data_IF_547059029195
#
_entry.id   IF_547059029195
#
_cell.length_a   1.000
_cell.length_b   1.000
_cell.length_c   1.000
_cell.angle_alpha   90.00
_cell.angle_beta   90.00
_cell.angle_gamma   90.00
#
_symmetry.space_group_name_H-M   'P 1'
#
loop_
_entity.id
_entity.type
_entity.pdbx_description
1 polymer ?
#
# COMPACT_ATOMS: atom_id res chain seq x y z
N UNK A 1 -24.11 3.15 -8.36
CA UNK A 1 -24.52 3.29 -7.20
C UNK A 1 -24.27 2.92 -6.11
N UNK A 2 -23.15 2.82 -5.42
CA UNK A 2 -22.84 1.84 -4.37
C UNK A 2 -23.76 2.46 -2.79
N UNK A 3 -24.40 1.25 -2.30
CA UNK A 3 -25.37 1.89 -1.05
C UNK A 3 -24.21 0.78 0.53
N UNK A 4 -23.93 1.73 1.20
CA UNK A 4 -23.18 2.03 2.24
C UNK A 4 -24.25 2.05 3.53
N UNK A 5 -24.20 0.81 4.25
CA UNK A 5 -25.10 0.67 5.34
C UNK A 5 -23.31 0.87 6.44
N UNK A 6 -23.41 1.87 7.40
CA UNK A 6 -22.39 1.55 8.88
C UNK A 6 -23.88 1.79 9.85
N UNK A 7 -23.45 0.22 10.60
CA UNK A 7 -24.13 0.05 11.49
C UNK A 7 -23.26 0.40 13.07
N UNK A 8 -23.75 1.79 13.31
CA UNK A 8 -22.48 1.45 14.89
C UNK A 8 -23.68 1.29 15.63
N UNK A 9 -23.45 0.15 16.69
CA UNK A 9 -23.65 -0.24 17.89
C UNK A 9 -23.02 0.60 18.96
N UNK A 10 -23.95 1.44 19.64
CA UNK A 10 -23.14 2.04 21.11
C UNK A 10 -23.81 1.87 22.21
N UNK A 11 -23.11 0.95 23.03
CA UNK A 11 -23.94 0.00 24.03
C UNK A 11 -23.74 1.66 24.86
N UNK A 12 -25.21 2.66 25.38
CA UNK A 12 -24.69 3.81 25.91
C UNK A 12 -25.50 3.15 27.32
N UNK A 13 -24.97 3.25 28.28
CA UNK A 13 -25.70 3.35 30.02
C UNK A 13 -25.98 4.83 29.99
N UNK A 14 -27.00 4.84 30.34
CA UNK A 14 -27.82 6.39 30.39
C UNK A 14 -28.05 6.49 32.19
N UNK A 15 -26.53 7.40 32.36
CA UNK A 15 -27.20 8.00 33.53
C UNK A 15 -27.43 9.86 33.32
N UNK A 16 -28.75 9.99 33.72
CA UNK A 16 -29.70 11.35 33.23
C UNK A 16 -28.54 12.41 34.52
N UNK A 17 -27.69 13.14 33.40
CA UNK A 17 -27.04 14.37 34.02
C UNK A 17 -27.85 15.69 33.18
N UNK A 18 -28.58 16.44 33.85
CA UNK A 18 -28.29 17.94 32.89
C UNK A 18 -27.75 18.40 32.22
N UNK A 19 -26.55 18.35 31.14
CA UNK A 19 -25.98 18.96 31.19
C UNK A 19 -26.59 19.66 30.11
N UNK A 20 -26.06 21.60 30.68
CA UNK A 20 -26.60 22.45 29.82
C UNK A 20 -25.55 22.18 28.75
N UNK A 21 -26.13 22.40 27.77
CA UNK A 21 -25.47 22.86 26.48
C UNK A 21 -25.19 23.67 26.47
N UNK A 22 -23.73 24.41 26.43
CA UNK A 22 -22.67 25.52 25.95
C UNK A 22 -22.73 24.97 24.39
N UNK A 23 -22.86 25.96 23.83
CA UNK A 23 -22.71 26.04 22.49
C UNK A 23 -21.40 25.08 22.24
N UNK A 24 -21.26 24.10 21.48
CA UNK A 24 -20.10 23.31 21.13
C UNK A 24 -19.06 24.47 20.15
N UNK A 25 -17.97 24.43 20.75
CA UNK A 25 -17.15 25.14 20.33
C UNK A 25 -16.52 24.32 19.34
N UNK A 26 -16.65 24.08 18.06
CA UNK A 26 -16.40 22.83 16.94
C UNK A 26 -15.01 22.94 16.58
N UNK A 27 -14.47 22.48 17.60
CA UNK A 27 -12.50 22.82 17.24
C UNK A 27 -12.57 21.84 16.09
N UNK A 28 -12.71 22.65 14.90
CA UNK A 28 -12.89 21.45 13.56
C UNK A 28 -11.56 20.97 13.01
N UNK A 29 -10.63 21.17 13.61
CA UNK A 29 -9.29 20.87 13.15
C UNK A 29 -8.85 19.97 13.98
N UNK A 30 -8.33 19.14 13.45
CA UNK A 30 -7.50 17.70 14.07
C UNK A 30 -6.05 17.95 14.07
N UNK A 31 -5.42 17.20 15.00
CA UNK A 31 -4.29 17.43 15.49
C UNK A 31 -3.15 17.61 13.74
N UNK A 32 -3.36 16.74 13.04
CA UNK A 32 -3.02 16.17 11.91
C UNK A 32 -3.08 17.23 10.78
N UNK A 33 -4.37 18.55 10.88
CA UNK A 33 -4.00 18.98 10.12
C UNK A 33 -3.90 20.47 10.90
N UNK A 34 -3.63 20.35 12.39
CA UNK A 34 -2.58 21.36 12.84
C UNK A 34 -1.18 21.11 12.32
N UNK A 35 -0.91 19.90 12.42
CA UNK A 35 0.53 19.70 11.89
C UNK A 35 1.10 19.91 10.61
N UNK A 36 -0.21 19.44 9.76
CA UNK A 36 -0.20 20.20 8.29
C UNK A 36 0.00 21.68 7.85
N UNK A 37 -0.89 22.28 8.60
CA UNK A 37 -0.23 24.18 8.25
C UNK A 37 1.39 24.30 8.97
N UNK A 38 1.80 23.60 9.80
CA UNK A 38 2.87 24.01 10.66
C UNK A 38 4.06 23.10 9.63
N UNK A 39 3.88 22.22 8.72
CA UNK A 39 4.59 21.90 7.47
C UNK A 39 4.85 22.60 6.94
N UNK A 40 6.54 22.89 6.48
CA UNK A 40 6.73 23.81 5.02
C UNK A 40 6.53 23.27 3.66
N UNK A 41 6.09 21.33 3.63
CA UNK A 41 5.65 20.55 2.79
C UNK A 41 4.28 20.70 2.74
N UNK A 42 3.59 21.01 1.60
CA UNK A 42 2.63 20.95 1.43
C UNK A 42 1.66 19.47 1.48
N UNK A 43 0.98 19.54 2.56
CA UNK A 43 0.61 18.25 3.48
C UNK A 43 -1.19 18.31 2.95
N UNK A 44 -2.11 17.65 2.59
CA UNK A 44 -3.41 17.38 2.59
C UNK A 44 -3.79 16.36 2.62
N UNK A 45 -4.78 16.16 4.16
CA UNK A 45 -4.60 15.28 4.79
C UNK A 45 -6.57 14.68 4.92
N UNK A 46 -6.47 13.47 4.26
CA UNK A 46 -7.65 12.86 3.94
C UNK A 46 -7.81 12.12 5.62
N UNK A 47 -9.50 12.81 6.26
CA UNK A 47 -9.47 12.47 7.67
C UNK A 47 -10.73 11.51 7.46
N UNK A 48 -11.01 10.48 8.47
CA UNK A 48 -12.06 9.64 8.37
C UNK A 48 -13.30 9.95 7.89
N UNK A 49 -13.86 11.29 7.70
CA UNK A 49 -15.03 11.38 7.17
C UNK A 49 -14.78 11.62 5.50
N UNK A 50 -13.44 12.10 4.91
CA UNK A 50 -13.69 12.09 3.83
C UNK A 50 -13.13 11.04 3.21
N UNK A 51 -12.47 10.23 3.92
CA UNK A 51 -11.78 8.64 3.52
C UNK A 51 -13.57 8.14 3.90
N UNK A 52 -14.72 7.83 4.72
CA UNK A 52 -16.10 7.21 4.60
C UNK A 52 -16.84 7.90 2.91
N UNK A 53 -16.76 9.24 3.29
CA UNK A 53 -17.56 9.89 2.03
C UNK A 53 -17.32 9.02 0.39
N UNK A 54 -15.62 9.26 0.22
CA UNK A 54 -15.25 8.55 -0.58
C UNK A 54 -14.94 6.83 -1.15
N UNK A 55 -15.13 6.35 -0.18
CA UNK A 55 -14.86 5.01 0.17
C UNK A 55 -15.51 4.18 -1.06
N UNK A 56 -14.86 3.52 -2.32
CA UNK A 56 -15.19 2.43 -2.69
C UNK A 56 -14.55 0.82 -2.82
N UNK A 57 -14.40 0.70 -1.76
CA UNK A 57 -14.17 -0.65 -1.48
C UNK A 57 -12.30 -0.96 -2.17
N UNK A 58 -11.90 0.56 -2.53
CA UNK A 58 -10.28 0.17 -2.95
C UNK A 58 -10.01 1.87 -2.62
N UNK A 59 -8.91 2.02 -1.85
CA UNK A 59 -7.82 3.18 -1.08
C UNK A 59 -8.12 4.02 -2.12
N UNK A 60 -7.25 3.58 -2.95
CA UNK A 60 -6.69 4.58 -4.31
C UNK A 60 -7.59 5.48 -4.62
N UNK A 61 -8.69 4.79 -5.65
CA UNK A 61 -9.52 5.70 -5.93
C UNK A 61 -10.37 6.53 -4.70
N UNK A 62 -10.75 6.34 -3.36
CA UNK A 62 -10.60 7.26 -2.20
C UNK A 62 -9.82 8.86 -2.64
N UNK A 63 -8.22 8.35 -2.83
CA UNK A 63 -7.52 8.94 -3.00
C UNK A 63 -7.73 10.10 -4.26
N UNK A 64 -7.58 9.36 -5.52
CA UNK A 64 -8.08 10.64 -6.45
C UNK A 64 -8.99 11.65 -6.36
N UNK A 65 -9.80 11.88 -5.05
CA UNK A 65 -10.35 13.19 -4.69
C UNK A 65 -9.71 13.84 -4.22
N UNK A 66 -7.83 13.73 -3.76
CA UNK A 66 -7.40 14.83 -3.18
C UNK A 66 -6.92 15.56 -4.83
N UNK A 67 -6.65 16.77 -4.66
CA UNK A 67 -6.17 17.54 -5.86
C UNK A 67 -5.04 17.02 -6.12
N UNK A 68 -4.11 16.30 -7.77
CA UNK A 68 -2.84 16.42 -7.89
C UNK A 68 -2.59 15.07 -7.17
N UNK A 69 -3.26 14.28 -6.70
CA UNK A 69 -3.29 12.40 -6.64
C UNK A 69 -3.83 12.13 -7.74
N UNK A 70 -3.68 10.66 -8.59
CA UNK A 70 -4.24 10.26 -9.80
C UNK A 70 -3.94 8.43 -9.11
N UNK A 71 -4.81 7.82 -9.30
CA UNK A 71 -4.64 6.16 -9.45
C UNK A 71 -4.24 5.42 -10.50
N UNK A 72 -3.39 4.46 -10.86
CA UNK A 72 -2.68 3.99 -11.69
C UNK A 72 -3.60 2.90 -11.64
N UNK A 73 -4.70 2.39 -12.17
CA UNK A 73 -5.84 1.84 -11.93
C UNK A 73 -5.63 0.50 -13.40
N UNK A 74 -5.64 -0.45 -12.97
CA UNK A 74 -5.58 -1.77 -13.92
C UNK A 74 -7.17 -2.98 -13.07
N UNK A 75 -7.93 -2.07 -13.61
CA UNK A 75 -9.04 -3.19 -12.68
C UNK A 75 -10.02 -2.75 -11.48
N UNK A 76 -10.36 -3.64 -11.07
CA UNK A 76 -10.30 -3.47 -9.65
C UNK A 76 -9.53 -3.77 -8.23
N UNK A 77 -8.77 -4.79 -8.83
CA UNK A 77 -7.53 -5.51 -7.53
C UNK A 77 -6.64 -4.99 -7.60
N UNK A 78 -5.83 -3.93 -8.91
CA UNK A 78 -4.62 -2.96 -8.97
C UNK A 78 -4.89 -1.31 -9.48
N UNK A 79 -4.10 -1.60 -7.92
CA UNK A 79 -4.26 0.46 -7.91
C UNK A 79 -3.05 0.87 -7.04
N UNK A 80 -2.48 1.81 -7.84
CA UNK A 80 -1.02 2.56 -7.11
C UNK A 80 -1.11 3.80 -7.46
N UNK A 81 -1.21 4.23 -6.52
CA UNK A 81 -0.15 6.09 -5.94
C UNK A 81 0.53 6.73 -7.45
N UNK A 82 -0.19 7.92 -8.24
CA UNK A 82 0.79 8.46 -8.81
C UNK A 82 0.01 10.09 -8.04
N UNK A 83 1.35 10.87 -7.75
CA UNK A 83 1.25 12.41 -7.75
C UNK A 83 2.02 12.94 -8.36
N UNK A 84 1.01 14.12 -9.05
CA UNK A 84 1.94 14.95 -10.00
C UNK A 84 2.39 14.13 -11.11
N UNK A 85 1.78 12.95 -11.44
CA UNK A 85 2.76 12.87 -12.86
C UNK A 85 3.71 11.58 -12.73
N UNK A 86 3.98 11.60 -11.00
CA UNK A 86 5.06 10.56 -10.41
C UNK A 86 4.53 9.24 -10.00
N UNK A 87 5.16 7.76 -10.08
CA UNK A 87 4.48 6.86 -9.66
C UNK A 87 5.32 5.50 -8.88
N UNK A 88 5.50 4.58 -9.25
CA UNK A 88 6.11 3.54 -9.20
C UNK A 88 7.26 3.79 -7.14
N UNK A 89 8.03 3.45 -7.53
CA UNK A 89 9.32 4.14 -6.49
C UNK A 89 9.71 5.57 -6.41
N UNK A 90 8.99 6.14 -6.92
CA UNK A 90 8.82 7.79 -6.90
C UNK A 90 8.04 8.57 -5.74
N UNK A 91 7.14 7.47 -5.46
CA UNK A 91 6.44 7.71 -4.39
C UNK A 91 6.19 6.59 -3.39
N UNK A 92 6.53 7.26 -2.16
CA UNK A 92 6.91 6.34 -1.08
C UNK A 92 5.39 6.44 -0.10
N UNK A 93 5.09 5.12 0.24
CA UNK A 93 3.69 4.89 1.35
C UNK A 93 3.84 4.28 2.14
N UNK A 94 3.57 4.80 3.18
CA UNK A 94 3.59 4.10 4.40
C UNK A 94 2.79 4.14 5.48
N UNK A 95 2.70 2.77 6.24
CA UNK A 95 1.37 2.66 6.84
C UNK A 95 2.63 2.49 8.05
N UNK A 96 1.83 2.66 9.30
CA UNK A 96 2.14 3.16 10.72
C UNK A 96 4.11 3.85 10.93
N UNK A 97 3.50 4.43 10.05
CA UNK A 97 5.61 4.94 10.23
C UNK A 97 6.59 4.39 9.04
N UNK A 98 6.26 2.95 8.94
CA UNK A 98 7.36 1.90 8.11
C UNK A 98 6.50 1.98 6.17
N UNK A 99 7.84 2.36 5.87
CA UNK A 99 7.47 2.71 4.31
C UNK A 99 7.68 1.16 3.50
N UNK A 100 6.02 0.89 2.98
CA UNK A 100 5.49 -0.29 2.30
C UNK A 100 6.70 -0.75 1.32
N UNK A 101 7.11 -1.92 1.14
CA UNK A 101 7.41 -2.28 -0.18
C UNK A 101 6.79 -3.25 -1.01
N UNK A 102 7.15 -3.33 -2.28
CA UNK A 102 6.19 -4.27 -3.16
C UNK A 102 6.01 -3.04 -3.82
N UNK A 103 5.88 -2.06 -4.32
CA UNK A 103 5.55 -0.82 -5.08
C UNK A 103 6.53 -0.61 -6.40
N UNK A 104 7.63 -1.21 -6.42
CA UNK A 104 8.50 -1.11 -7.36
C UNK A 104 8.60 -2.08 -8.29
N UNK A 105 7.47 -2.85 -8.06
CA UNK A 105 6.62 -3.80 -9.59
C UNK A 105 6.13 -3.15 -10.34
N UNK A 106 6.07 -4.04 -11.74
CA UNK A 106 5.01 -3.33 -12.47
C UNK A 106 3.68 -2.29 -12.19
N UNK A 107 2.71 -2.20 -13.54
CA UNK A 107 1.77 -1.12 -12.95
C UNK A 107 0.59 -2.37 -12.31
N UNK A 108 0.74 -3.50 -13.00
CA UNK A 108 0.04 -4.94 -12.93
C UNK A 108 -0.21 -4.72 -11.07
N UNK A 109 0.82 -4.30 -10.68
CA UNK A 109 0.42 -4.78 -9.09
C UNK A 109 -0.09 -3.67 -8.35
N UNK A 110 -1.14 -4.10 -7.51
CA UNK A 110 -1.03 -3.09 -6.67
C UNK A 110 -0.65 -2.85 -5.48
N UNK A 111 -1.03 -1.69 -4.96
CA UNK A 111 -1.18 -1.48 -3.34
C UNK A 111 -1.91 -1.96 -2.47
N UNK A 112 -1.12 -2.94 -1.59
CA UNK A 112 -1.74 -4.20 -0.52
C UNK A 112 -1.95 -3.50 0.51
N UNK A 113 -2.75 -2.63 0.77
CA UNK A 113 -3.78 -1.64 1.89
C UNK A 113 -5.16 -2.26 2.14
N UNK A 114 -5.13 -2.80 3.47
CA UNK A 114 -6.76 -3.14 3.51
C UNK A 114 -7.53 -1.17 3.59
N UNK A 115 -8.19 -1.00 3.05
CA UNK A 115 -9.25 -0.05 2.72
C UNK A 115 -10.51 0.70 4.16
N UNK A 116 -10.71 -1.25 4.30
CA UNK A 116 -11.39 -0.74 5.71
C UNK A 116 -10.44 0.01 6.79
N UNK A 117 -8.98 -0.24 7.23
CA UNK A 117 -8.69 -0.55 8.41
C UNK A 117 -7.73 1.17 7.92
N UNK A 118 -7.93 1.97 7.33
CA UNK A 118 -7.49 3.32 7.46
C UNK A 118 -8.03 4.58 8.38
N UNK A 119 -7.15 5.20 9.02
CA UNK A 119 -7.91 6.22 10.06
C UNK A 119 -7.46 7.69 9.54
N UNK A 120 -6.68 7.97 8.68
CA UNK A 120 -6.75 8.87 7.72
C UNK A 120 -5.16 9.05 7.14
N UNK A 121 -4.91 9.61 5.87
CA UNK A 121 -4.23 9.86 5.35
C UNK A 121 -3.77 11.28 5.28
N UNK A 122 -2.14 11.52 5.29
CA UNK A 122 -1.40 12.37 5.08
C UNK A 122 -1.10 12.43 3.65
N UNK A 123 -0.80 13.28 2.35
CA UNK A 123 -0.48 13.47 1.13
C UNK A 123 0.08 14.41 1.16
N UNK A 124 1.62 14.20 1.71
CA UNK A 124 2.74 15.26 1.23
C UNK A 124 3.22 15.33 -0.10
N UNK A 125 3.20 16.94 -0.43
CA UNK A 125 3.27 16.67 -1.83
C UNK A 125 4.72 17.68 -1.93
N UNK A 126 5.60 17.14 -2.91
CA UNK A 126 6.86 18.09 -2.74
C UNK A 126 8.27 17.35 -2.42
N UNK A 127 9.17 18.16 -2.28
CA UNK A 127 10.30 17.38 -2.00
C UNK A 127 10.64 16.69 -0.44
N UNK A 128 9.63 15.53 -0.57
CA UNK A 128 9.53 14.38 0.95
C UNK A 128 10.59 13.99 1.27
N UNK A 129 11.87 13.87 -0.16
CA UNK A 129 13.08 13.12 -0.04
C UNK A 129 13.72 13.11 0.85
N UNK A 130 13.89 14.97 1.41
CA UNK A 130 14.56 14.76 2.65
C UNK A 130 14.39 14.23 3.59
N UNK A 131 12.93 13.47 4.12
CA UNK A 131 12.76 13.16 5.06
C UNK A 131 12.27 11.46 5.31
N UNK A 132 11.95 11.04 4.28
CA UNK A 132 11.52 9.61 4.15
C UNK A 132 12.42 9.02 2.81
N UNK A 133 13.55 9.43 2.10
CA UNK A 133 14.47 8.94 1.00
C UNK A 133 14.49 9.01 -0.06
N UNK A 134 15.53 8.33 -1.19
CA UNK A 134 15.42 9.14 -2.54
C UNK A 134 13.88 8.49 -2.65
N UNK A 135 12.90 7.67 -2.75
CA UNK A 135 11.94 7.08 -2.90
C UNK A 135 10.45 8.00 -2.80
N UNK A 136 10.71 8.80 -2.18
CA UNK A 136 10.13 9.92 -1.56
C UNK A 136 10.07 11.67 -2.67
N UNK A 137 10.83 10.93 -3.96
CA UNK A 137 10.63 12.50 -4.73
C UNK A 137 9.71 12.85 -5.31
N UNK A 138 8.36 12.20 -5.59
CA UNK A 138 7.07 12.57 -6.03
C UNK A 138 6.07 13.33 -5.07
N UNK A 139 6.96 12.78 -3.66
CA UNK A 139 5.57 13.18 -2.84
C UNK A 139 5.85 11.55 -1.42
N UNK A 140 4.51 11.57 -0.77
CA UNK A 140 4.36 10.68 0.49
C UNK A 140 2.83 10.39 0.22
N UNK A 141 1.90 9.29 0.62
CA UNK A 141 1.12 8.76 1.26
C UNK A 141 1.13 8.11 2.61
N UNK A 142 1.30 8.67 3.64
CA UNK A 142 1.30 8.17 5.06
C UNK A 142 -0.14 8.04 5.49
N UNK A 143 -0.07 6.27 5.82
CA UNK A 143 -1.71 6.19 5.96
C UNK A 143 -1.65 6.02 8.39
N UNK A 144 -1.87 6.62 8.38
CA UNK A 144 -2.23 6.50 9.82
C UNK A 144 -3.37 5.96 10.27
N UNK A 145 -2.92 5.04 11.76
CA UNK A 145 -4.07 4.60 12.41
C UNK A 145 -5.42 5.41 12.59
N UNK A 146 -6.56 4.94 12.96
CA UNK A 146 -7.50 5.22 13.73
C UNK A 146 -7.62 6.18 15.10
N UNK A 147 -7.97 6.97 15.14
CA UNK A 147 -7.93 8.10 16.49
C UNK A 147 -8.33 6.95 17.32
N UNK A 148 -7.74 7.00 18.52
CA UNK A 148 -7.95 6.30 19.93
C UNK A 148 -9.48 7.00 20.31
N UNK A 149 -10.13 6.03 21.11
CA UNK A 149 -11.42 6.33 21.76
C UNK A 149 -10.82 7.07 22.70
N UNK A 150 -11.61 8.23 23.38
CA UNK A 150 -11.22 9.33 24.37
C UNK A 150 -11.37 8.49 25.69
N UNK A 151 -12.45 7.93 25.99
CA UNK A 151 -13.58 7.06 27.41
C UNK A 151 -12.97 5.78 27.20
N UNK A 152 -12.31 5.27 28.32
CA UNK A 152 -12.97 3.23 28.90
C UNK A 152 -13.81 2.69 27.91
N UNK A 153 -14.36 1.87 26.98
CA UNK A 153 -14.99 1.22 25.86
C UNK A 153 -15.02 0.42 25.64
N UNK A 154 -15.24 -0.42 25.35
CA UNK A 154 -15.73 -2.21 24.00
C UNK A 154 -16.75 -1.33 23.22
N UNK A 155 -16.15 -0.93 21.71
CA UNK A 155 -16.81 -1.00 20.85
C UNK A 155 -16.10 -1.28 19.26
N UNK A 156 -17.30 -1.58 18.57
CA UNK A 156 -17.36 -2.43 17.25
C UNK A 156 -17.63 -1.47 16.39
N UNK A 157 -17.43 -1.62 14.46
CA UNK A 157 -18.13 -1.11 14.06
C UNK A 157 -17.93 -2.49 12.68
N UNK A 158 -18.85 -2.34 12.04
CA UNK A 158 -19.60 -2.96 10.65
C UNK A 158 -19.34 -2.53 9.85
N UNK A 159 -19.06 -2.75 8.49
CA UNK A 159 -18.93 -1.90 7.65
C UNK A 159 -19.23 -3.12 6.32
N UNK A 160 -20.22 -2.87 5.83
CA UNK A 160 -20.68 -3.46 4.43
C UNK A 160 -20.58 -3.11 2.77
N UNK A 161 -20.49 -3.52 1.90
CA UNK A 161 -20.04 -2.73 0.97
C UNK A 161 -20.82 -3.57 -0.37
N UNK A 162 -21.63 -3.09 -1.12
CA UNK A 162 -21.95 -3.59 -2.30
C UNK A 162 -21.87 -2.73 -3.83
N UNK A 163 -21.07 -3.06 -5.06
CA UNK A 163 -20.96 -2.55 -5.89
C UNK A 163 -21.98 -3.11 -7.28
N UNK A 164 -22.69 -2.51 -7.74
CA UNK A 164 -23.22 -3.17 -9.10
C UNK A 164 -22.26 -3.13 -10.04
N UNK A 165 -21.36 -1.88 -10.60
CA UNK A 165 -20.48 -2.41 -11.65
C UNK A 165 -20.07 -3.66 -11.90
N UNK A 166 -19.31 -4.24 -11.17
CA UNK A 166 -18.88 -5.40 -11.26
C UNK A 166 -19.38 -6.68 -10.14
N UNK A 167 -20.56 -6.51 -9.47
CA UNK A 167 -20.90 -7.05 -8.51
C UNK A 167 -20.23 -7.26 -7.47
N UNK A 168 -19.39 -6.84 -6.83
CA UNK A 168 -18.81 -6.73 -5.80
C UNK A 168 -19.41 -6.73 -4.04
N UNK A 169 -18.98 -7.65 -3.68
CA UNK A 169 -19.97 -7.39 -2.27
C UNK A 169 -18.66 -7.62 -1.04
N UNK A 170 -18.67 -7.32 -0.30
CA UNK A 170 -17.80 -7.02 0.50
C UNK A 170 -17.93 -6.85 2.19
N UNK A 171 -17.09 -6.68 2.98
CA UNK A 171 -17.45 -5.98 4.22
C UNK A 171 -16.26 -6.14 5.35
N UNK A 172 -16.16 -5.32 6.36
CA UNK A 172 -14.95 -5.97 8.02
C UNK A 172 -16.48 -5.36 8.99
N UNK A 173 -15.59 -6.09 9.76
CA UNK A 173 -15.91 -6.24 11.14
C UNK A 173 -14.42 -6.07 11.88
N UNK A 174 -14.38 -4.61 13.14
CA UNK A 174 -13.69 -4.39 14.07
C UNK A 174 -14.42 -4.68 15.10
N UNK A 175 -13.42 -4.83 16.36
CA UNK A 175 -13.68 -4.95 17.50
C UNK A 175 -12.67 -3.88 18.05
N UNK A 176 -12.85 -3.37 19.22
CA UNK A 176 -12.06 -2.54 19.93
C UNK A 176 -12.04 -2.20 21.53
N UNK A 177 -11.16 -2.23 22.17
CA UNK A 177 -11.46 -2.55 23.42
C UNK A 177 -9.96 -0.90 24.24
N UNK A 178 -10.65 -0.14 24.32
CA UNK A 178 -9.97 0.90 25.41
C UNK A 178 -9.81 1.03 27.02
N UNK A 179 -8.91 0.80 27.67
CA UNK A 179 -8.81 0.32 29.24
C UNK A 179 -7.62 1.11 29.48
N UNK A 180 -7.61 1.97 30.25
CA UNK A 180 -6.79 3.31 31.03
C UNK A 180 -5.94 4.05 29.46
N UNK A 181 -4.65 3.53 30.25
CA UNK A 181 -3.21 3.54 28.93
C UNK A 181 -2.78 2.25 27.56
N UNK A 182 -4.02 1.58 27.86
CA UNK A 182 -4.05 0.43 26.58
C UNK A 182 -5.24 0.76 26.17
N UNK A 183 -5.06 0.94 24.26
CA UNK A 183 -6.10 0.28 23.69
C UNK A 183 -5.90 -0.18 22.41
N UNK A 184 -6.80 -1.15 21.99
CA UNK A 184 -6.26 -2.62 21.08
C UNK A 184 -7.76 -2.66 20.23
N UNK A 185 -7.28 -2.96 18.95
CA UNK A 185 -8.94 -3.09 18.40
C UNK A 185 -7.89 -4.59 17.03
N UNK A 186 -9.09 -5.09 16.86
CA UNK A 186 -8.74 -6.64 15.41
C UNK A 186 -10.37 -6.16 14.39
N UNK A 187 -9.26 -5.60 13.00
CA UNK A 187 -10.28 -6.31 12.61
C UNK A 187 -9.75 -7.00 11.53
N UNK A 188 -10.63 -7.80 11.04
CA UNK A 188 -11.23 -8.46 9.57
C UNK A 188 -11.86 -8.20 8.58
N UNK A 189 -11.51 -7.98 7.24
CA UNK A 189 -12.10 -7.39 6.17
C UNK A 189 -12.27 -8.55 5.11
N UNK A 190 -13.10 -8.48 4.23
CA UNK A 190 -13.40 -9.42 2.78
C UNK A 190 -14.10 -8.57 1.91
N UNK A 191 -13.52 -9.12 0.75
CA UNK A 191 -14.20 -8.25 -0.42
C UNK A 191 -13.95 -9.14 -1.43
N UNK A 192 -15.03 -9.82 -2.73
CA UNK A 192 -15.48 -10.32 -3.22
C UNK A 192 -15.58 -9.96 -4.47
N UNK A 193 -15.18 -9.39 -5.76
CA UNK A 193 -15.63 -8.65 -7.18
C UNK A 193 -15.49 -9.65 -8.54
N UNK A 194 -16.39 -9.30 -8.83
CA UNK A 194 -16.47 -9.57 -10.20
C UNK A 194 -16.16 -9.16 -11.62
N UNK A 195 -16.08 -9.42 -12.57
CA UNK A 195 -15.47 -8.95 -13.93
C UNK A 195 -15.77 -7.55 -14.14
N UNK A 196 -15.28 -7.28 -14.08
CA UNK A 196 -15.42 -5.43 -14.48
C UNK A 196 -15.86 -5.39 -16.00
N UNK A 197 -16.86 -4.18 -16.19
CA UNK A 197 -17.53 -3.37 -17.30
C UNK A 197 -16.86 -2.32 -18.03
N UNK A 198 -16.93 -2.63 -19.53
CA UNK A 198 -16.23 -1.82 -20.28
C UNK A 198 -17.06 -0.90 -21.16
N UNK A 199 -17.30 0.38 -21.71
CA UNK A 199 -17.76 0.44 -22.37
C UNK A 199 -18.04 -0.03 -23.98
N UNK A 200 -17.24 -0.44 -24.59
CA UNK A 200 -17.17 -0.88 -26.03
C UNK A 200 -17.32 -2.12 -25.67
N UNK A 201 -17.96 -3.40 -27.05
CA UNK A 201 -18.45 -4.45 -27.08
C UNK A 201 -17.07 -5.26 -27.34
N UNK A 202 -15.93 -4.46 -28.12
CA UNK A 202 -14.80 -5.20 -28.53
C UNK A 202 -13.65 -4.04 -28.05
N UNK A 203 -12.54 -4.98 -28.35
CA UNK A 203 -11.27 -4.52 -28.42
C UNK A 203 -10.91 -4.45 -29.52
N UNK A 204 -9.66 -3.48 -30.09
CA UNK A 204 -8.81 -4.01 -31.04
C UNK A 204 -7.08 -4.24 -30.60
N UNK A 205 -6.74 -5.53 -30.42
CA UNK A 205 -5.58 -5.24 -30.70
C UNK A 205 -4.74 -5.91 -31.58
N UNK A 206 -3.63 -5.49 -31.93
CA UNK A 206 -2.90 -5.17 -33.09
C UNK A 206 -3.87 -4.78 -34.55
N UNK A 207 -4.16 -5.78 -35.13
CA UNK A 207 -4.99 -5.47 -35.90
C UNK A 207 -5.87 -6.48 -36.19
N UNK A 208 -6.61 -7.38 -34.73
CA UNK A 208 -7.50 -8.11 -34.68
C UNK A 208 -8.44 -7.36 -33.48
N UNK A 209 -9.59 -7.35 -34.04
CA UNK A 209 -11.26 -7.24 -33.19
C UNK A 209 -11.55 -8.39 -32.28
N UNK A 210 -11.05 -7.82 -31.29
CA UNK A 210 -11.56 -8.88 -30.41
C UNK A 210 -12.74 -8.18 -29.61
N UNK A 211 -13.81 -9.43 -29.54
CA UNK A 211 -15.11 -9.14 -29.03
C UNK A 211 -15.36 -9.14 -27.94
N UNK A 212 -15.85 -8.50 -26.85
CA UNK A 212 -16.24 -8.03 -25.39
C UNK A 212 -17.65 -8.46 -25.12
N UNK A 213 -18.01 -9.79 -24.45
CA UNK A 213 -19.29 -10.34 -24.29
C UNK A 213 -19.60 -10.01 -22.98
N UNK A 214 -20.87 -9.28 -23.26
CA UNK A 214 -21.91 -8.87 -22.06
C UNK A 214 -20.53 -7.59 -21.65
N UNK A 215 -19.76 -7.15 -22.16
CA UNK A 215 -18.89 -5.90 -21.95
C UNK A 215 -18.39 -6.22 -20.59
N UNK A 216 -18.22 -7.70 -20.50
CA UNK A 216 -17.40 -7.88 -19.24
C UNK A 216 -16.33 -8.09 -19.73
N UNK A 217 -14.75 -7.38 -18.88
CA UNK A 217 -13.69 -7.89 -19.44
C UNK A 217 -13.38 -9.74 -18.49
N UNK A 218 -13.26 -10.68 -18.71
CA UNK A 218 -13.57 -12.17 -18.55
C UNK A 218 -11.90 -12.17 -17.73
N UNK A 219 -12.12 -12.81 -16.19
CA UNK A 219 -11.06 -13.10 -15.63
C UNK A 219 -10.56 -11.84 -14.84
N UNK A 220 -11.69 -10.79 -14.72
CA UNK A 220 -10.62 -9.45 -13.57
C UNK A 220 -11.65 -9.80 -12.81
N UNK A 221 -11.85 -11.07 -11.92
CA UNK A 221 -12.65 -11.02 -10.76
C UNK A 221 -11.41 -11.25 -9.85
N UNK A 222 -11.60 -10.94 -8.46
CA UNK A 222 -10.79 -11.38 -7.48
C UNK A 222 -11.21 -11.16 -5.89
N UNK A 223 -10.53 -11.40 -5.36
CA UNK A 223 -10.78 -11.64 -3.78
C UNK A 223 -9.34 -10.61 -2.88
N UNK A 224 -10.04 -10.32 -2.28
CA UNK A 224 -9.14 -9.98 -1.11
C UNK A 224 -9.22 -9.69 0.49
N UNK A 225 -9.01 -10.38 1.38
CA UNK A 225 -8.87 -10.80 2.71
C UNK A 225 -7.59 -10.00 3.51
N UNK A 226 -8.50 -9.46 4.65
CA UNK A 226 -7.60 -8.54 5.29
C UNK A 226 -7.67 -8.65 6.71
N UNK A 227 -6.67 -9.25 8.04
CA UNK A 227 -6.54 -9.08 9.16
C UNK A 227 -5.42 -7.83 9.66
N UNK A 228 -6.19 -7.03 10.99
CA UNK A 228 -5.24 -6.49 11.11
C UNK A 228 -5.27 -6.30 12.97
N UNK A 229 -4.87 -6.26 13.55
CA UNK A 229 -4.06 -6.01 15.44
C UNK A 229 -3.78 -4.86 15.28
N UNK A 230 -4.12 -4.28 15.84
CA UNK A 230 -3.06 -2.88 16.35
C UNK A 230 -3.59 -2.35 18.03
N UNK A 231 -2.77 -1.78 18.46
CA UNK A 231 -2.43 -2.01 20.19
C UNK A 231 -1.65 -0.73 20.38
N UNK A 232 -2.19 0.20 20.99
CA UNK A 232 -1.57 1.25 21.56
C UNK A 232 -1.27 1.47 23.35
N UNK A 233 -0.11 1.59 23.59
CA UNK A 233 -0.18 2.16 25.06
C UNK A 233 0.39 3.89 25.25
N UNK A 234 -0.67 4.32 25.63
CA UNK A 234 -0.14 5.95 25.90
C UNK A 234 -0.39 6.20 27.74
N UNK A 235 0.78 6.72 27.83
CA UNK A 235 1.28 7.46 29.72
C UNK A 235 2.01 8.32 29.74
N UNK A 236 1.37 9.40 30.30
CA UNK A 236 2.42 10.67 30.13
C UNK A 236 2.84 10.99 28.75
N UNK A 237 4.40 11.11 29.08
CA UNK A 237 5.27 11.91 27.81
C UNK A 237 4.97 10.21 26.62
N UNK A 238 5.44 9.30 26.95
CA UNK A 238 5.39 8.04 26.30
C UNK A 238 4.46 7.22 25.69
N UNK A 239 4.28 6.85 24.29
CA UNK A 239 3.60 6.27 23.70
C UNK A 239 4.16 5.46 22.49
N UNK A 240 3.85 4.30 22.67
CA UNK A 240 3.86 2.88 21.67
C UNK A 240 2.90 2.55 21.14
N UNK A 241 3.57 2.13 20.07
CA UNK A 241 2.19 1.40 18.85
C UNK A 241 2.88 0.03 18.34
N UNK A 242 1.83 -1.03 18.18
CA UNK A 242 2.12 -1.99 17.52
C UNK A 242 1.07 -2.45 16.76
N UNK A 243 1.50 -2.88 15.95
CA UNK A 243 0.69 -3.30 14.92
C UNK A 243 1.21 -4.69 13.64
N UNK A 244 0.02 -5.31 13.90
CA UNK A 244 0.34 -6.38 13.00
C UNK A 244 -0.51 -7.20 11.93
N UNK A 245 -0.26 -6.99 10.19
CA UNK A 245 -1.38 -6.68 9.59
C UNK A 245 -0.86 -7.85 8.54
N UNK A 246 -2.41 -8.88 7.68
CA UNK A 246 -1.76 -9.77 6.22
C UNK A 246 -2.71 -9.43 5.49
N UNK A 247 -2.41 -8.65 3.96
CA UNK A 247 -3.18 -8.61 3.38
C UNK A 247 -3.07 -9.72 2.37
N UNK A 248 -4.41 -10.26 1.75
CA UNK A 248 -4.31 -11.56 0.80
C UNK A 248 -4.94 -11.19 -0.25
N UNK A 249 -4.38 -11.13 -1.15
CA UNK A 249 -5.01 -11.01 -2.63
C UNK A 249 -4.83 -12.32 -3.60
N UNK A 250 -5.81 -12.48 -4.24
CA UNK A 250 -5.82 -13.07 -5.61
C UNK A 250 -7.00 -12.23 -6.63
N UNK A 251 -6.23 -12.19 -7.41
CA UNK A 251 -7.06 -11.15 -9.12
C UNK A 251 -6.66 -11.68 -10.04
N UNK A 252 -7.49 -12.22 -10.80
CA UNK A 252 -7.28 -12.63 -12.72
C UNK A 252 -7.18 -11.38 -13.38
N UNK A 253 -5.95 -11.38 -14.25
CA UNK A 253 -5.94 -10.49 -15.80
C UNK A 253 -6.74 -11.07 -17.10
N UNK A 254 -7.30 -10.03 -17.78
CA UNK A 254 -7.89 -10.38 -18.71
C UNK A 254 -6.92 -11.38 -19.96
N UNK A 255 -7.21 -12.07 -20.75
CA UNK A 255 -6.27 -13.02 -20.56
C UNK A 255 -5.91 -11.57 -22.67
N UNK A 256 -6.68 -11.08 -22.95
CA UNK A 256 -6.35 -10.40 -23.81
C UNK A 256 -5.22 -9.34 -23.68
N UNK A 257 -4.89 -8.75 -22.43
CA UNK A 257 -3.54 -8.33 -22.04
C UNK A 257 -2.16 -9.13 -22.24
N UNK A 258 -2.44 -10.68 -21.98
CA UNK A 258 -1.19 -10.74 -21.29
C UNK A 258 -0.83 -12.01 -22.61
N UNK A 259 -0.17 -11.71 -23.08
CA UNK A 259 0.80 -12.27 -24.29
C UNK A 259 -0.27 -11.95 -25.74
N UNK A 260 -0.13 -12.98 -26.71
CA UNK A 260 -0.98 -12.86 -27.67
C UNK A 260 -2.36 -13.04 -27.58
N UNK A 261 -3.18 -11.83 -27.85
CA UNK A 261 -4.87 -12.03 -27.27
C UNK A 261 -5.26 -13.82 -28.46
N UNK A 262 -5.55 -14.71 -27.68
CA UNK A 262 -6.99 -15.64 -28.23
C UNK A 262 -8.32 -15.50 -28.00
N UNK A 263 -9.21 -15.32 -29.40
CA UNK A 263 -10.50 -15.19 -29.24
C UNK A 263 -10.82 -16.22 -28.29
N UNK A 264 -10.26 -17.56 -28.37
CA UNK A 264 -10.86 -18.54 -27.36
C UNK A 264 -10.70 -18.51 -25.75
N UNK A 265 -9.59 -17.68 -25.37
CA UNK A 265 -10.01 -17.11 -24.44
C UNK A 265 -10.16 -16.32 -23.64
N UNK A 266 -11.27 -15.53 -24.15
CA UNK A 266 -11.69 -14.38 -24.22
C UNK A 266 -13.37 -14.55 -24.24
N UNK A 267 -14.30 -15.79 -24.66
CA UNK A 267 -15.21 -16.18 -24.68
C UNK A 267 -15.74 -16.06 -23.30
N UNK A 268 -16.93 -15.80 -23.46
CA UNK A 268 -17.95 -16.04 -21.71
C UNK A 268 -18.33 -17.12 -21.43
N UNK A 269 -17.96 -17.92 -20.44
CA UNK A 269 -18.19 -19.19 -19.69
C UNK A 269 -19.33 -19.10 -19.19
N UNK A 270 -19.72 -18.07 -18.68
CA UNK A 270 -21.43 -17.68 -17.92
C UNK A 270 -20.77 -17.22 -16.54
N UNK A 271 -20.02 -17.77 -16.28
CA UNK A 271 -18.94 -17.03 -14.60
C UNK A 271 -18.37 -16.41 -14.30
N UNK A 272 -18.44 -14.70 -14.23
CA UNK A 272 -18.16 -13.82 -14.00
C UNK A 272 -17.27 -13.43 -12.86
N UNK A 273 -16.87 -14.59 -11.96
CA UNK A 273 -16.43 -14.65 -10.86
C UNK A 273 -15.55 -15.24 -10.47
N UNK A 274 -15.27 -16.43 -11.45
CA UNK A 274 -13.97 -17.85 -11.44
C UNK A 274 -12.97 -16.41 -11.87
N UNK A 275 -11.54 -17.17 -11.14
CA UNK A 275 -10.69 -16.81 -11.38
C UNK A 275 -9.57 -17.75 -12.06
N UNK A 276 -9.26 -17.66 -13.27
CA UNK A 276 -8.45 -18.56 -14.14
C UNK A 276 -7.30 -18.22 -14.40
N UNK A 277 -6.25 -18.82 -15.12
CA UNK A 277 -5.30 -18.15 -15.64
C UNK A 277 -5.09 -17.45 -17.06
N UNK A 278 -4.62 -15.92 -16.66
CA UNK A 278 -3.61 -15.90 -15.90
C UNK A 278 -4.03 -15.19 -14.53
N UNK A 279 -3.41 -15.29 -13.63
CA UNK A 279 -3.91 -14.43 -12.07
C UNK A 279 -2.63 -14.06 -11.54
N UNK A 280 -2.83 -13.17 -10.81
CA UNK A 280 -1.51 -12.76 -9.34
C UNK A 280 -2.59 -13.50 -7.86
N UNK A 281 -1.09 -13.69 -7.26
CA UNK A 281 -1.76 -13.96 -5.61
C UNK A 281 -0.61 -13.19 -4.72
N UNK A 282 -1.19 -12.63 -3.64
CA UNK A 282 -0.23 -11.46 -2.82
C UNK A 282 -0.47 -11.98 -1.59
N UNK A 283 0.34 -12.32 -0.46
CA UNK A 283 0.75 -12.48 0.84
C UNK A 283 1.15 -11.30 1.39
N UNK A 284 1.11 -10.48 1.94
CA UNK A 284 1.48 -9.09 2.19
C UNK A 284 1.52 -9.29 3.84
N UNK A 285 2.62 -9.97 5.19
CA UNK A 285 2.55 -9.66 6.19
C UNK A 285 3.35 -8.37 6.79
N UNK A 286 3.04 -7.64 7.44
CA UNK A 286 4.03 -6.86 8.04
C UNK A 286 3.09 -6.59 10.18
N UNK A 287 4.64 -6.25 10.34
CA UNK A 287 4.80 -6.18 11.44
C UNK A 287 5.58 -5.07 11.92
N UNK A 288 5.13 -4.24 12.49
CA UNK A 288 5.54 -2.41 12.90
C UNK A 288 5.40 -2.33 14.36
N UNK A 289 6.59 -1.81 14.71
CA UNK A 289 6.34 -0.59 15.94
C UNK A 289 6.63 0.79 15.68
N UNK A 290 6.05 1.82 16.99
CA UNK A 290 6.38 3.20 16.87
C UNK A 290 6.46 3.09 18.24
N UNK A 291 7.65 4.19 18.59
CA UNK A 291 7.64 4.48 20.11
C UNK A 291 7.99 5.88 19.95
N UNK A 292 7.89 6.62 21.00
CA UNK A 292 7.61 8.10 20.85
C UNK A 292 7.90 8.42 22.97
N UNK A 293 8.63 9.00 23.20
CA UNK A 293 8.73 9.72 24.36
C UNK A 293 8.85 11.34 23.97
N UNK A 294 8.06 11.91 24.51
CA UNK A 294 8.41 13.75 24.82
C UNK A 294 8.70 14.13 26.03
N UNK A 295 9.96 14.33 26.17
CA UNK A 295 10.46 15.85 26.87
C UNK A 295 9.89 16.70 26.57
N UNK A 296 10.44 17.99 27.84
CA UNK A 296 10.06 19.34 27.30
C UNK A 296 10.12 19.86 26.14
N UNK A 297 11.57 19.76 26.15
CA UNK A 297 12.29 20.03 24.61
C UNK A 297 12.88 19.08 23.42
N UNK A 298 12.62 18.03 23.72
CA UNK A 298 13.07 16.78 22.78
C UNK A 298 11.63 16.12 22.71
N UNK A 299 11.67 15.55 21.20
CA UNK A 299 10.86 14.72 20.98
C UNK A 299 11.77 13.36 20.33
N UNK A 300 11.89 12.04 21.37
CA UNK A 300 12.74 10.70 20.32
C UNK A 300 11.41 10.42 19.70
N UNK A 301 11.77 9.66 18.08
CA UNK A 301 10.81 8.56 18.01
C UNK A 301 11.67 7.49 17.23
N UNK A 302 11.02 6.90 17.33
CA UNK A 302 11.81 5.21 16.62
C UNK A 302 10.69 4.03 15.79
N UNK A 303 10.78 3.82 14.74
CA UNK A 303 10.39 3.06 14.15
C UNK A 303 11.04 1.88 14.16
N UNK A 304 10.38 0.33 14.00
CA UNK A 304 10.80 -0.46 13.33
C UNK A 304 9.82 -1.38 13.06
N UNK A 305 9.91 -2.06 11.75
CA UNK A 305 9.05 -2.87 10.73
C UNK A 305 10.16 -4.11 10.59
N UNK A 306 8.96 -5.26 10.13
CA UNK A 306 9.05 -6.31 9.26
C UNK A 306 8.36 -6.55 8.40
N UNK A 307 8.78 -6.55 7.42
CA UNK A 307 7.90 -7.10 6.20
C UNK A 307 8.10 -8.36 5.02
N UNK A 308 7.12 -9.24 4.63
CA UNK A 308 7.24 -10.19 3.68
C UNK A 308 5.89 -9.86 3.26
N UNK A 309 6.41 -9.45 1.88
CA UNK A 309 6.11 -9.62 0.52
C UNK A 309 5.76 -11.12 -0.56
N UNK A 310 4.89 -11.93 -0.41
CA UNK A 310 4.92 -13.00 -0.83
C UNK A 310 4.10 -12.72 -2.19
N UNK A 311 4.49 -12.92 -3.34
CA UNK A 311 3.69 -13.03 -4.40
C UNK A 311 4.20 -13.71 -5.49
N UNK A 312 3.02 -14.65 -6.27
CA UNK A 312 3.00 -15.32 -7.43
C UNK A 312 2.14 -14.71 -8.77
N UNK A 313 2.47 -14.59 -9.86
CA UNK A 313 2.23 -14.62 -11.24
C UNK A 313 2.06 -15.85 -11.80
N UNK A 314 1.02 -16.25 -11.76
CA UNK A 314 0.33 -17.76 -12.87
C UNK A 314 0.16 -17.88 -14.31
N UNK A 315 0.20 -17.88 -15.29
CA UNK A 315 0.23 -18.44 -16.27
C UNK A 315 0.22 -19.66 -17.23
N UNK A 316 -0.73 -19.72 -17.78
CA UNK A 316 -0.08 -21.19 -18.75
C UNK A 316 1.01 -21.43 -18.78
N UNK A 317 1.72 -22.58 -19.04
CA UNK A 317 3.21 -22.35 -19.67
C UNK A 317 3.82 -22.51 -20.81
N UNK A 318 4.31 -21.37 -20.90
CA UNK A 318 5.05 -21.36 -22.52
C UNK A 318 6.15 -20.82 -22.45
N UNK A 319 6.52 -21.05 -23.43
CA UNK A 319 8.20 -20.95 -23.99
C UNK A 319 8.58 -20.19 -24.95
N UNK A 320 9.87 -19.24 -25.15
CA UNK A 320 10.23 -18.65 -26.10
C UNK A 320 11.45 -20.01 -26.71
N UNK A 321 11.79 -20.47 -26.11
CA UNK A 321 12.57 -21.46 -26.36
C UNK A 321 12.01 -22.98 -26.32
N UNK A 322 11.99 -23.27 -27.94
CA UNK A 322 11.11 -24.30 -27.91
C UNK A 322 11.78 -25.92 -27.61
N UNK A 323 12.67 -26.38 -26.60
CA UNK A 323 13.68 -26.89 -25.48
C UNK A 323 12.91 -27.12 -24.16
N UNK A 324 12.65 -25.76 -23.79
CA UNK A 324 12.38 -25.89 -22.89
C UNK A 324 10.83 -26.29 -22.06
N UNK A 325 11.22 -27.65 -21.08
CA UNK A 325 10.19 -28.28 -20.90
C UNK A 325 9.48 -27.34 -19.35
N UNK A 326 7.56 -27.69 -19.34
CA UNK A 326 7.59 -27.31 -17.83
C UNK A 326 7.72 -27.69 -16.60
N UNK A 327 7.95 -26.94 -15.87
CA UNK A 327 8.45 -27.16 -14.65
C UNK A 327 7.60 -28.96 -13.98
N UNK A 328 8.39 -29.86 -13.71
CA UNK A 328 7.52 -30.81 -12.72
C UNK A 328 6.65 -30.52 -11.86
N UNK A 329 6.82 -29.35 -10.75
CA UNK A 329 5.98 -28.76 -9.99
C UNK A 329 5.21 -27.15 -10.25
N UNK A 330 4.15 -27.14 -9.79
CA UNK A 330 3.84 -25.26 -10.31
C UNK A 330 3.95 -25.37 -11.56
N UNK A 331 4.05 -26.55 -12.73
CA UNK A 331 4.18 -25.95 -14.12
C UNK A 331 3.44 -24.54 -14.81
N UNK A 332 2.18 -24.24 -14.18
CA UNK A 332 1.63 -23.08 -14.54
C UNK A 332 2.24 -21.77 -13.40
N UNK A 333 3.05 -21.88 -12.91
CA UNK A 333 3.73 -20.65 -12.07
C UNK A 333 4.98 -19.65 -12.75
N UNK A 334 4.35 -18.60 -13.48
CA UNK A 334 5.18 -17.89 -14.38
C UNK A 334 6.39 -17.72 -13.52
N UNK A 335 5.94 -16.47 -12.44
CA UNK A 335 6.69 -15.71 -11.49
C UNK A 335 6.23 -15.80 -9.82
N UNK A 336 7.22 -15.59 -9.08
CA UNK A 336 7.13 -15.16 -7.83
C UNK A 336 8.12 -14.44 -7.28
N UNK A 337 8.25 -13.98 -6.49
CA UNK A 337 8.88 -13.18 -5.66
C UNK A 337 8.71 -13.04 -4.05
N UNK A 338 9.83 -13.41 -3.42
CA UNK A 338 9.52 -13.43 -2.42
C UNK A 338 10.43 -12.40 -1.29
N UNK A 339 9.79 -11.22 -1.00
CA UNK A 339 10.77 -9.85 -0.68
C UNK A 339 10.38 -9.89 1.04
N UNK A 340 11.42 -10.38 1.83
CA UNK A 340 11.92 -9.98 3.04
C UNK A 340 12.36 -8.54 3.11
N UNK A 341 11.75 -7.72 4.39
CA UNK A 341 12.01 -6.16 4.74
C UNK A 341 12.31 -6.14 5.78
N UNK A 342 13.53 -5.69 6.46
CA UNK A 342 13.37 -5.65 7.74
C UNK A 342 14.15 -3.95 8.09
N UNK A 343 13.06 -3.14 8.82
CA UNK A 343 13.26 -1.20 8.51
C UNK A 343 13.61 -0.63 10.03
N UNK A 344 14.12 -0.06 10.01
CA UNK A 344 14.23 0.80 11.24
C UNK A 344 14.57 2.29 11.09
N UNK A 345 14.25 2.82 12.14
CA UNK A 345 14.07 4.40 11.95
C UNK A 345 14.29 5.17 13.16
N UNK A 346 15.09 6.22 13.79
CA UNK A 346 15.39 7.28 14.82
C UNK A 346 14.91 7.98 14.31
N UNK A 347 14.28 9.29 15.23
CA UNK A 347 14.34 10.66 14.66
C UNK A 347 14.09 11.48 15.99
N UNK A 348 14.94 12.02 16.36
CA UNK A 348 15.53 12.97 17.46
C UNK A 348 14.83 14.32 17.23
N UNK A 349 14.00 15.43 17.36
CA UNK A 349 13.48 16.72 17.29
C UNK A 349 13.68 17.61 18.39
N UNK A 350 14.41 18.66 18.24
CA UNK A 350 14.86 19.65 19.60
C UNK A 350 13.48 20.61 19.23
N UNK A 351 13.22 21.29 20.16
CA UNK A 351 12.20 22.35 20.45
C UNK A 351 13.40 23.41 21.19
N UNK A 352 14.30 24.13 20.57
CA UNK A 352 15.28 24.29 20.87
C UNK A 352 15.28 26.29 21.89
N UNK A 353 13.85 26.61 20.55
CA UNK A 353 13.98 28.03 21.30
C UNK A 353 11.99 28.32 20.83
N UNK A 354 10.99 29.09 21.14
CA UNK A 354 10.38 29.45 20.03
C UNK A 354 9.84 29.62 18.81
N UNK A 355 11.29 29.72 17.91
CA UNK A 355 11.65 30.21 16.92
C UNK A 355 12.25 29.04 16.12
N UNK A 356 13.17 27.93 16.40
CA UNK A 356 14.38 27.08 15.97
C UNK A 356 13.54 25.48 16.60
N UNK A 357 13.59 25.06 15.71
CA UNK A 357 13.36 23.52 15.74
C UNK A 357 14.38 22.65 14.65
N UNK A 358 15.05 21.93 15.45
CA UNK A 358 16.03 20.82 14.37
C UNK A 358 15.39 19.00 14.70
N UNK A 359 15.47 18.46 13.74
CA UNK A 359 15.18 17.00 13.50
C UNK A 359 16.94 16.26 13.08
N UNK A 360 17.46 15.52 13.73
CA UNK A 360 18.00 14.23 13.20
C UNK A 360 17.21 13.45 13.17
N UNK A 361 17.82 12.17 12.25
CA UNK A 361 17.26 11.42 11.92
C UNK A 361 17.76 10.00 10.96
N UNK A 362 18.05 8.83 11.72
CA UNK A 362 18.54 8.14 11.16
C UNK A 362 17.60 6.84 10.61
N UNK A 363 17.74 6.09 9.67
CA UNK A 363 16.77 5.22 9.04
C UNK A 363 17.76 4.11 8.64
N UNK A 364 17.75 2.91 8.60
CA UNK A 364 17.89 1.69 7.66
C UNK A 364 16.91 0.42 7.20
N UNK A 365 17.28 0.20 6.55
CA UNK A 365 16.54 -1.31 5.46
C UNK A 365 17.60 -2.26 5.16
N UNK A 366 16.85 -2.91 5.13
CA UNK A 366 17.72 -4.81 4.79
C UNK A 366 16.53 -5.38 4.19
N UNK A 367 17.06 -6.26 2.67
CA UNK A 367 16.24 -6.35 2.06
C UNK A 367 16.63 -7.74 1.32
N UNK A 368 16.00 -9.11 1.18
CA UNK A 368 16.12 -10.09 0.57
C UNK A 368 14.97 -10.31 -0.08
N UNK A 369 15.08 -10.83 -1.42
CA UNK A 369 14.16 -11.27 -2.51
C UNK A 369 14.80 -12.40 -3.11
N UNK A 370 13.98 -13.46 -2.49
CA UNK A 370 14.23 -15.09 -3.29
C UNK A 370 12.71 -15.31 -4.30
N UNK A 371 13.72 -15.56 -5.88
CA UNK A 371 12.53 -15.81 -6.89
C UNK A 371 12.63 -17.17 -7.39
N UNK A 372 11.12 -17.36 -7.91
CA UNK A 372 10.37 -18.55 -8.33
C UNK A 372 10.01 -18.74 -9.65
N UNK A 373 9.92 -19.55 -10.05
CA UNK A 373 8.37 -19.53 -11.23
C UNK A 373 9.39 -20.15 -12.91
N UNK A 374 8.87 -20.40 -13.77
CA UNK A 374 9.55 -20.69 -15.15
C UNK A 374 10.16 -19.46 -15.84
N UNK A 375 9.30 -18.55 -15.23
CA UNK A 375 9.93 -16.70 -15.99
C UNK A 375 10.97 -16.29 -15.14
N UNK A 376 11.51 -15.49 -15.93
CA UNK A 376 12.83 -14.58 -15.25
C UNK A 376 12.75 -13.61 -16.04
N UNK A 377 11.92 -12.62 -14.35
CA UNK A 377 12.56 -11.29 -14.60
C UNK A 377 13.33 -9.66 -14.05
N UNK A 378 13.69 -10.24 -12.96
CA UNK A 378 14.63 -10.03 -12.18
C UNK A 378 15.66 -10.41 -10.99
N UNK A 379 16.64 -10.74 -11.30
CA UNK A 379 17.40 -11.74 -9.96
C UNK A 379 17.16 -11.66 -8.37
N UNK A 380 17.59 -12.57 -8.21
CA UNK A 380 17.61 -12.74 -6.57
C UNK A 380 18.48 -11.33 -5.95
N UNK A 381 18.51 -10.95 -5.06
CA UNK A 381 19.47 -9.45 -4.55
C UNK A 381 19.22 -9.42 -2.96
N UNK A 382 19.97 -8.98 -2.08
CA UNK A 382 20.02 -8.38 -1.21
C UNK A 382 20.61 -7.11 -1.64
N UNK A 383 19.74 -6.31 -0.54
CA UNK A 383 20.29 -4.78 -0.63
C UNK A 383 20.32 -4.38 0.86
N UNK A 384 20.79 -3.67 1.45
CA UNK A 384 21.24 -2.96 2.16
C UNK A 384 21.18 -1.67 2.09
N UNK A 385 20.21 -0.36 3.10
CA UNK A 385 20.39 1.49 2.85
C UNK A 385 20.39 1.55 4.15
N UNK A 386 21.34 2.79 4.63
CA UNK A 386 21.11 3.66 5.60
C UNK A 386 20.91 4.82 5.16
N UNK A 387 20.42 5.56 6.09
CA UNK A 387 20.20 7.63 5.82
C UNK A 387 20.53 8.07 6.70
N UNK A 388 21.01 9.16 6.69
CA UNK A 388 21.06 10.48 7.94
C UNK A 388 21.12 11.93 7.34
N UNK A 389 19.85 12.46 8.32
CA UNK A 389 19.20 13.58 7.96
C UNK A 389 19.41 14.62 8.82
N UNK A 390 19.79 15.82 8.48
CA UNK A 390 19.62 16.92 9.57
C UNK A 390 18.63 17.84 8.82
N UNK A 391 17.47 18.20 9.56
CA UNK A 391 16.59 19.07 9.14
C UNK A 391 16.17 20.20 10.17
N UNK A 392 16.43 21.78 9.73
CA UNK A 392 16.18 22.79 10.54
C UNK A 392 14.72 23.95 9.93
N UNK A 393 14.37 24.52 11.20
CA UNK A 393 12.88 25.12 10.96
C UNK A 393 13.17 26.19 11.59
N UNK A 394 13.40 27.41 11.10
CA UNK A 394 13.19 28.53 11.43
C UNK A 394 11.84 29.54 11.29
N UNK A 395 10.86 29.73 12.22
CA UNK A 395 9.67 29.81 12.87
C UNK A 395 9.91 31.18 13.47
N UNK A 396 10.09 32.72 12.99
CA UNK A 396 9.98 33.80 13.68
C UNK A 396 8.64 34.40 14.80
N UNK A 397 7.50 33.90 13.87
CA UNK A 397 6.12 34.15 14.27
C UNK A 397 5.54 33.20 13.58
N UNK A 398 3.90 33.15 13.45
CA UNK A 398 3.29 32.63 13.01
C UNK A 398 2.77 32.44 11.74
N UNK A 399 3.22 33.98 10.98
CA UNK A 399 3.22 33.53 9.75
C UNK A 399 4.44 33.76 8.56
N UNK A 400 5.37 33.66 9.21
CA UNK A 400 6.84 33.62 8.77
C UNK A 400 7.46 31.95 8.39
N UNK A 401 7.68 31.41 7.86
CA UNK A 401 8.65 29.81 8.20
C UNK A 401 9.10 29.53 7.00
N UNK A 402 10.91 29.53 7.39
CA UNK A 402 11.47 28.81 6.57
C UNK A 402 12.23 27.49 7.12
N UNK A 403 12.25 26.46 6.34
CA UNK A 403 12.55 24.97 6.68
C UNK A 403 13.92 24.87 5.87
N UNK A 404 15.09 24.37 6.18
CA UNK A 404 16.13 23.29 5.51
C UNK A 404 17.05 22.28 5.58
N UNK A 405 16.99 21.48 4.81
CA UNK A 405 18.44 20.65 5.70
C UNK A 405 18.99 19.97 4.66
N UNK A 406 19.91 19.00 5.36
CA UNK A 406 20.18 18.04 4.18
C UNK A 406 20.44 16.40 4.52
N UNK A 407 20.59 15.83 3.39
CA UNK A 407 20.36 14.39 3.70
C UNK A 407 21.25 13.50 3.20
N UNK A 408 22.25 12.34 3.81
CA UNK A 408 23.24 11.62 3.04
C UNK A 408 22.57 10.31 2.74
N UNK A 409 22.80 9.15 1.78
CA UNK A 409 22.14 7.82 1.90
C UNK A 409 23.13 7.00 1.19
N UNK A 410 23.13 5.75 1.82
CA UNK A 410 23.94 4.93 1.43
C UNK A 410 23.65 3.66 0.76
N UNK A 411 23.74 2.84 -0.42
CA UNK A 411 23.03 1.88 -0.68
C UNK A 411 24.30 0.87 -0.80
N UNK A 412 23.64 -0.62 -0.39
CA UNK A 412 24.82 -1.38 -1.09
C UNK A 412 23.62 -2.57 -1.70
N UNK A 413 24.11 -3.29 -2.53
CA UNK A 413 23.59 -4.37 -3.22
C UNK A 413 24.09 -5.26 -3.80
N UNK A 414 23.90 -6.51 -3.14
CA UNK A 414 24.22 -7.76 -4.09
C UNK A 414 23.72 -8.58 -4.64
N UNK A 415 23.68 -8.49 -5.92
CA UNK A 415 22.83 -9.69 -7.22
C UNK A 415 23.50 -10.93 -7.38
N UNK A 416 22.60 -12.14 -7.35
CA UNK A 416 22.85 -13.28 -7.99
C UNK A 416 22.66 -13.48 -9.25
N UNK A 417 24.08 -13.61 -9.88
CA UNK A 417 23.91 -14.24 -11.20
C UNK A 417 22.79 -15.58 -11.57
N UNK A 418 22.36 -14.79 -12.77
CA UNK A 418 21.45 -15.73 -13.36
C UNK A 418 21.53 -16.29 -14.59
N UNK A 419 21.53 -17.67 -14.80
CA UNK A 419 21.65 -18.42 -15.95
C UNK A 419 20.75 -18.92 -16.52
N UNK A 420 20.46 -18.62 -17.94
CA UNK A 420 19.12 -18.99 -18.56
C UNK A 420 19.57 -20.43 -19.69
N UNK A 421 19.60 -21.46 -19.19
CA UNK A 421 20.49 -22.41 -19.51
C UNK A 421 19.40 -23.13 -21.31
N UNK A 422 18.38 -22.18 -20.99
CA UNK A 422 17.37 -23.01 -22.59
C UNK A 422 18.12 -21.77 -23.41
N UNK A 423 18.13 -20.52 -22.89
CA UNK A 423 18.77 -19.79 -23.70
C UNK A 423 20.02 -19.92 -24.39
N UNK A 424 20.64 -20.09 -23.34
CA UNK A 424 22.20 -20.15 -23.66
C UNK A 424 21.74 -22.00 -25.04
N UNK A 425 21.27 -22.95 -24.58
CA UNK A 425 21.30 -23.91 -25.76
C UNK A 425 20.41 -23.78 -26.62
N UNK A 426 19.10 -22.92 -26.61
CA UNK A 426 18.49 -22.11 -28.40
C UNK A 426 19.59 -21.47 -28.76
N UNK A 427 20.50 -20.22 -28.58
CA UNK A 427 21.75 -19.51 -29.45
C UNK A 427 22.65 -20.59 -29.65
N UNK A 428 22.93 -21.50 -29.04
CA UNK A 428 24.08 -22.04 -29.51
C UNK A 428 23.45 -23.01 -30.48
N UNK A 429 22.09 -23.04 -30.92
CA UNK A 429 21.33 -24.20 -31.99
C UNK A 429 21.47 -23.55 -33.46
N UNK A 430 21.41 -21.79 -32.84
CA UNK A 430 21.36 -20.97 -33.98
C UNK A 430 22.58 -20.18 -34.20
N UNK A 431 23.18 -21.45 -34.06
CA UNK A 431 25.06 -20.78 -34.57
C UNK A 431 25.62 -19.79 -33.95
N UNK A 432 25.70 -19.34 -32.85
CA UNK A 432 26.36 -18.00 -32.24
C UNK A 432 27.36 -18.86 -31.24
N UNK A 433 28.37 -17.80 -31.43
CA UNK A 433 29.69 -18.49 -30.59
C UNK A 433 29.66 -18.66 -28.80
N UNK A 434 30.05 -19.42 -28.40
CA UNK A 434 29.85 -19.94 -27.07
C UNK A 434 30.57 -18.58 -26.35
N UNK A 435 31.67 -17.67 -26.83
CA UNK A 435 31.98 -16.52 -26.45
C UNK A 435 30.66 -15.02 -26.18
N UNK A 436 30.29 -15.22 -27.56
CA UNK A 436 28.54 -13.93 -27.13
C UNK A 436 27.38 -14.75 -26.64
N UNK A 437 27.67 -16.09 -26.23
CA UNK A 437 26.39 -16.56 -25.14
C UNK A 437 27.20 -16.24 -23.62
N UNK A 438 28.03 -16.33 -23.07
CA UNK A 438 28.63 -16.02 -21.94
C UNK A 438 28.73 -14.88 -21.52
N UNK A 439 27.84 -14.15 -20.72
CA UNK A 439 28.29 -12.52 -20.66
C UNK A 439 28.55 -12.38 -19.33
#
# INVERSE_FOLDING_TARGET
IGLFLTLSVHAQKSDSIKSMLLPDVVVTETYQQRQAKKSALTVDVADQDFLRKHFTGNFMQAMENIPGVQAMDIGSGFSKPMIRGMGFNRIAVLENGIKQEGQQWGADHGLELDAFNIGAVNVLKGPSSLLYGSDAMGGVIDVVPSAVPADNRVFGDVTLLGKSVNGTIGGSLMLGIRKNAWYSHIRYSEQHFGDYRIPPDSIVYLTQRIPIYGRKLKNTAGIERNIGLFTQYQRRAYKANYAVSNVYQKTGFFPGAHGIPDASRVEDDGDSRNIELPFSKVNHLKVTTHQQYAWEKLILSGDLGFQNNHREEWSAFHTHYGSQPAPEKDPDKELAFNLNTFSASVKARFIGSSSWEHTLGWDGQHQRNDISGYSFLLPEYRRSTTGMLWLTTYRPNNVFSVSGGVRYDYGYMNISSHEDTYLADYLRKQGYDPEQIDF
#
